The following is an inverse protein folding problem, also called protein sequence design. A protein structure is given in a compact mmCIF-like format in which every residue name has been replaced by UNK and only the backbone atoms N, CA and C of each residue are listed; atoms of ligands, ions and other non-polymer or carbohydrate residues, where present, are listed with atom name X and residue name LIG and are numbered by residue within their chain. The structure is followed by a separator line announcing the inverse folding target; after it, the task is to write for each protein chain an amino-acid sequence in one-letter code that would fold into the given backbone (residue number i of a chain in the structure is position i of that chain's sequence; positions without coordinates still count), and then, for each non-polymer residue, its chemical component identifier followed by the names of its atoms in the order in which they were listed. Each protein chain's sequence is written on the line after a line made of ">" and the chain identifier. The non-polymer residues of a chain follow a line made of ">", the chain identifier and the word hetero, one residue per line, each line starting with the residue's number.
data_IF_850457571815
#
_entry.id   IF_850457571815
#
_cell.length_a   1.000
_cell.length_b   1.000
_cell.length_c   1.000
_cell.angle_alpha   90.00
_cell.angle_beta   90.00
_cell.angle_gamma   90.00
#
_symmetry.space_group_name_H-M   'P 1'
#
loop_
_entity.id
_entity.type
_entity.pdbx_description
1 polymer ?
#
# COMPACT_ATOMS: atom_id res chain seq x y z
N UNK A 1 -33.39 -2.12 -5.61
CA UNK A 1 -33.03 -0.85 -4.31
C UNK A 1 -33.31 -1.41 -3.53
N UNK A 2 -32.68 -1.08 -2.47
CA UNK A 2 -32.85 -1.80 -0.71
C UNK A 2 -33.29 -0.68 -0.35
N UNK A 3 -34.83 -0.98 0.86
CA UNK A 3 -35.64 0.14 1.14
C UNK A 3 -34.70 1.47 2.48
N UNK A 4 -33.31 1.02 2.45
CA UNK A 4 -32.41 2.42 2.98
C UNK A 4 -31.35 2.77 1.95
N UNK A 5 -31.75 2.89 0.88
CA UNK A 5 -30.67 3.19 -0.58
C UNK A 5 -31.03 4.62 -0.46
N UNK A 6 -30.25 5.26 -0.58
CA UNK A 6 -30.36 7.11 -0.41
C UNK A 6 -30.66 7.51 0.86
N UNK A 7 -30.55 6.76 1.67
CA UNK A 7 -30.80 7.72 3.35
C UNK A 7 -28.98 8.23 3.30
N UNK A 8 -28.87 9.23 4.28
CA UNK A 8 -27.72 9.37 4.62
C UNK A 8 -26.81 8.50 5.05
N UNK A 9 -25.56 8.10 5.20
CA UNK A 9 -25.09 7.18 5.87
C UNK A 9 -24.83 7.00 7.00
N UNK A 10 -24.68 8.44 7.56
CA UNK A 10 -24.38 8.77 8.95
C UNK A 10 -22.60 8.17 9.76
N UNK A 11 -21.79 8.14 8.94
CA UNK A 11 -20.46 7.58 9.04
C UNK A 11 -20.25 8.20 9.92
N UNK A 12 -19.32 7.33 10.85
CA UNK A 12 -19.04 7.82 11.82
C UNK A 12 -17.30 6.60 12.06
N UNK A 13 -16.28 6.93 13.07
CA UNK A 13 -15.23 5.81 12.99
C UNK A 13 -15.80 4.21 13.37
N UNK A 14 -16.77 3.97 14.08
CA UNK A 14 -17.53 3.27 14.10
C UNK A 14 -18.44 2.17 13.36
N UNK A 15 -18.73 2.92 12.27
CA UNK A 15 -19.56 2.64 10.71
C UNK A 15 -18.69 1.04 10.60
N UNK A 16 -19.39 0.14 10.05
CA UNK A 16 -19.26 -1.24 9.49
C UNK A 16 -18.09 -0.85 8.19
N UNK A 17 -17.45 -0.34 7.30
CA UNK A 17 -16.71 0.08 6.67
C UNK A 17 -16.66 -1.17 4.91
N UNK A 18 -17.19 -2.23 5.82
CA UNK A 18 -17.66 -3.54 4.67
C UNK A 18 -18.78 -3.24 4.03
N UNK A 19 -19.22 -2.60 4.48
CA UNK A 19 -20.80 -2.11 3.92
C UNK A 19 -20.28 -1.87 2.10
N UNK A 20 -20.06 -0.67 2.28
CA UNK A 20 -19.47 0.53 1.44
C UNK A 20 -18.10 -0.35 0.51
N UNK A 21 -17.13 -0.73 1.43
CA UNK A 21 -15.29 -0.66 0.89
C UNK A 21 -15.53 -2.45 0.48
N UNK A 22 -16.29 -3.02 -0.10
CA UNK A 22 -16.33 -4.45 -0.40
C UNK A 22 -15.02 -5.30 -0.84
N UNK A 23 -14.44 -4.28 -1.75
CA UNK A 23 -12.91 -4.86 -2.33
C UNK A 23 -11.95 -4.85 -1.12
N UNK A 24 -11.99 -3.69 -0.69
CA UNK A 24 -11.40 -3.66 0.67
C UNK A 24 -11.36 -4.60 2.09
N UNK A 25 -12.70 -4.60 2.35
CA UNK A 25 -12.79 -5.94 2.95
C UNK A 25 -12.64 -7.35 2.70
N UNK A 26 -13.23 -7.78 1.02
CA UNK A 26 -12.76 -9.25 0.55
C UNK A 26 -10.86 -9.13 0.45
N UNK A 27 -10.13 -8.33 0.54
CA UNK A 27 -8.52 -8.57 0.56
C UNK A 27 -7.96 -8.80 1.95
N UNK A 28 -8.59 -9.02 2.46
CA UNK A 28 -8.64 -9.44 4.11
C UNK A 28 -8.78 -10.59 4.47
N UNK A 29 -9.72 -11.25 3.16
CA UNK A 29 -10.07 -12.83 2.94
C UNK A 29 -9.09 -13.25 2.16
N UNK A 30 -8.84 -13.15 1.09
CA UNK A 30 -8.24 -13.17 -0.11
C UNK A 30 -6.30 -13.94 -0.03
N UNK A 31 -6.05 -14.76 0.24
CA UNK A 31 -4.97 -15.18 0.16
C UNK A 31 -4.18 -14.72 -0.93
N UNK A 32 -4.80 -13.99 -2.03
CA UNK A 32 -3.55 -13.23 -3.01
C UNK A 32 -3.01 -11.99 -2.46
N UNK A 33 -3.99 -11.64 -1.21
CA UNK A 33 -3.59 -10.39 -0.76
C UNK A 33 -2.72 -11.27 0.71
N UNK A 34 -1.58 -11.26 0.60
CA UNK A 34 -0.47 -11.84 2.03
C UNK A 34 -1.07 -10.95 3.13
N UNK A 35 -0.71 -9.52 2.96
CA UNK A 35 -0.59 -8.62 3.91
C UNK A 35 -2.14 -8.05 4.70
N UNK A 36 -3.22 -8.17 4.17
CA UNK A 36 -4.54 -8.45 4.37
C UNK A 36 -4.75 -9.27 5.14
N UNK A 37 -4.74 -10.63 4.80
CA UNK A 37 -4.85 -12.02 5.33
C UNK A 37 -3.86 -11.88 6.72
N UNK A 38 -2.76 -11.42 6.55
CA UNK A 38 -1.91 -11.41 8.17
C UNK A 38 -2.51 -10.17 9.17
N UNK A 39 -2.97 -9.01 8.25
CA UNK A 39 -3.09 -8.15 9.20
C UNK A 39 -4.75 -8.70 10.03
N UNK A 40 -5.39 -9.16 9.37
CA UNK A 40 -6.84 -9.61 9.83
C UNK A 40 -6.57 -10.66 10.44
N UNK A 41 -5.38 -11.89 10.68
CA UNK A 41 -5.05 -13.06 11.70
C UNK A 41 -5.03 -12.42 12.96
N UNK A 42 -4.49 -11.07 13.05
CA UNK A 42 -3.77 -10.67 14.31
C UNK A 42 -4.82 -9.82 14.84
N UNK A 43 -5.97 -9.78 14.37
CA UNK A 43 -7.26 -8.67 14.63
C UNK A 43 -7.14 -7.27 14.60
N UNK A 44 -6.22 -6.86 13.39
CA UNK A 44 -5.95 -5.59 13.21
C UNK A 44 -7.59 -4.79 12.41
N UNK A 45 -7.79 -3.84 12.34
CA UNK A 45 -9.08 -3.85 12.10
C UNK A 45 -8.79 -2.54 10.94
N UNK A 46 -9.60 -1.95 10.30
CA UNK A 46 -9.52 -1.07 9.18
C UNK A 46 -9.48 0.75 9.77
N UNK A 47 -10.15 0.64 11.20
CA UNK A 47 -9.72 1.72 11.72
C UNK A 47 -8.26 2.23 12.51
N UNK A 48 -7.42 0.68 12.59
CA UNK A 48 -6.08 1.04 13.31
C UNK A 48 -5.20 1.12 12.10
N UNK A 49 -5.46 1.46 11.01
CA UNK A 49 -4.50 2.44 9.72
C UNK A 49 -5.13 3.00 9.33
N UNK A 50 -6.38 3.69 9.46
CA UNK A 50 -7.30 4.64 8.75
C UNK A 50 -7.74 5.57 10.12
N UNK A 51 -7.06 6.18 10.72
CA UNK A 51 -7.15 6.92 11.85
C UNK A 51 -7.18 8.35 11.39
N UNK A 52 -7.27 9.06 10.69
CA UNK A 52 -7.66 10.08 10.32
C UNK A 52 -8.72 10.64 10.13
N UNK A 53 -9.93 10.52 11.82
CA UNK A 53 -10.98 10.70 11.66
C UNK A 53 -11.75 12.26 11.11
N UNK A 54 -11.07 13.05 11.26
CA UNK A 54 -12.01 14.29 10.18
C UNK A 54 -11.90 14.65 8.89
N UNK A 55 -11.00 13.58 8.45
CA UNK A 55 -10.78 13.58 6.76
C UNK A 55 -11.83 12.47 6.10
N UNK A 56 -11.64 11.58 7.08
CA UNK A 56 -12.57 10.23 7.03
C UNK A 56 -14.19 10.85 6.95
N UNK A 57 -14.33 11.58 8.19
CA UNK A 57 -15.82 12.57 8.17
C UNK A 57 -15.91 13.08 6.83
N UNK A 58 -14.92 14.44 6.73
CA UNK A 58 -15.54 15.42 5.50
C UNK A 58 -15.52 14.18 4.41
N UNK A 59 -14.61 12.97 3.72
CA UNK A 59 -15.16 12.37 2.79
C UNK A 59 -16.06 11.71 3.02
N UNK A 60 -17.13 11.40 3.51
CA UNK A 60 -18.31 10.52 3.80
C UNK A 60 -19.41 11.70 4.34
N UNK A 61 -19.02 12.88 3.99
CA UNK A 61 -20.20 13.98 4.64
C UNK A 61 -21.41 13.72 3.48
N UNK A 62 -21.30 13.54 2.23
CA UNK A 62 -22.54 13.40 1.33
C UNK A 62 -23.11 12.04 0.82
N UNK A 63 -22.10 11.09 1.22
CA UNK A 63 -22.74 10.15 1.09
C UNK A 63 -23.40 9.55 1.62
N UNK A 64 -24.38 8.53 0.61
CA UNK A 64 -25.81 7.71 0.82
C UNK A 64 -25.38 6.19 0.92
N UNK A 65 -26.32 5.82 2.05
CA UNK A 65 -26.75 4.11 1.55
C UNK A 65 -26.83 3.83 0.41
N UNK A 66 -25.67 2.94 -0.13
CA UNK A 66 -26.14 2.43 -1.69
C UNK A 66 -25.74 2.79 -3.21
N UNK A 67 -24.92 4.17 -2.33
CA UNK A 67 -24.12 4.93 -3.08
C UNK A 67 -22.65 3.66 -3.70
N UNK A 68 -22.36 3.52 -4.50
CA UNK A 68 -21.38 3.01 -5.69
C UNK A 68 -20.06 3.97 -4.79
N UNK A 69 -18.88 3.01 -4.66
CA UNK A 69 -17.62 3.70 -3.81
C UNK A 69 -16.98 4.48 -5.29
N UNK A 70 -16.40 5.12 -4.95
CA UNK A 70 -15.54 6.00 -5.76
C UNK A 70 -14.67 5.25 -6.43
N UNK A 71 -14.77 5.53 -8.15
CA UNK A 71 -13.59 4.60 -8.97
C UNK A 71 -12.31 4.59 -9.15
N UNK A 72 -11.85 6.11 -7.97
CA UNK A 72 -10.64 6.06 -7.94
C UNK A 72 -10.51 6.84 -6.40
N UNK A 73 -10.08 5.89 -5.57
CA UNK A 73 -10.07 5.70 -4.24
C UNK A 73 -8.22 6.73 -4.07
N UNK A 74 -8.44 7.82 -3.46
CA UNK A 74 -7.51 8.57 -2.86
C UNK A 74 -6.26 7.43 -2.45
N UNK A 75 -5.38 7.38 -2.38
CA UNK A 75 -4.23 6.62 -1.60
C UNK A 75 -4.38 7.41 -0.18
N UNK A 76 -4.57 6.56 0.52
CA UNK A 76 -4.19 7.19 1.76
C UNK A 76 -3.22 6.71 1.95
N UNK A 77 -2.58 8.02 3.12
CA UNK A 77 -1.15 7.98 3.53
C UNK A 77 -1.82 7.83 5.05
N UNK A 78 -0.90 6.33 5.43
CA UNK A 78 -0.82 6.22 6.87
C UNK A 78 0.45 6.84 7.60
N UNK A 79 0.18 7.00 8.58
CA UNK A 79 1.12 7.62 9.70
C UNK A 79 2.26 6.50 9.91
N UNK A 80 3.41 6.88 9.52
CA UNK A 80 4.45 5.86 9.48
C UNK A 80 4.73 5.26 11.21
N UNK A 81 4.32 5.90 12.29
CA UNK A 81 4.62 5.87 13.76
C UNK A 81 3.26 4.37 13.59
N UNK A 82 2.44 4.02 13.22
CA UNK A 82 1.06 3.20 12.83
C UNK A 82 1.64 2.07 12.98
N UNK A 83 2.49 2.11 11.56
CA UNK A 83 2.56 0.83 11.01
C UNK A 83 4.39 0.59 12.41
N UNK A 84 5.23 1.32 13.00
CA UNK A 84 5.72 0.88 13.82
C UNK A 84 5.30 0.46 15.12
N UNK A 85 4.75 0.96 15.42
CA UNK A 85 4.15 0.60 16.55
C UNK A 85 4.15 -0.95 17.32
N UNK A 86 4.18 -1.78 15.92
CA UNK A 86 4.05 -3.46 15.76
C UNK A 86 4.87 -3.71 15.41
N UNK A 87 5.49 -3.09 14.03
CA UNK A 87 6.79 -3.22 13.27
C UNK A 87 8.49 -3.32 13.71
N UNK A 88 7.74 -2.26 14.65
CA UNK A 88 9.25 -1.49 14.81
C UNK A 88 9.56 -0.58 14.08
N UNK A 89 10.75 0.25 14.21
CA UNK A 89 11.42 1.37 13.39
C UNK A 89 11.88 0.93 11.76
N UNK A 90 12.18 2.16 11.34
CA UNK A 90 12.48 1.53 9.43
C UNK A 90 14.30 0.94 9.82
N UNK A 91 14.81 1.08 10.66
CA UNK A 91 16.08 0.66 10.75
C UNK A 91 16.19 -0.69 11.47
N UNK A 92 14.97 -1.14 12.41
CA UNK A 92 14.91 -2.62 12.99
C UNK A 92 14.36 -3.36 11.78
N UNK A 93 13.33 -2.88 11.04
CA UNK A 93 12.70 -3.80 9.24
C UNK A 93 13.64 -3.98 8.69
N UNK A 94 14.72 -2.86 8.08
CA UNK A 94 15.56 -3.40 7.26
C UNK A 94 16.46 -4.53 8.00
N UNK A 95 16.37 -4.31 9.19
CA UNK A 95 17.41 -5.74 9.94
C UNK A 95 16.89 -6.75 9.62
N UNK A 96 15.60 -6.93 10.15
CA UNK A 96 14.64 -8.17 9.58
C UNK A 96 14.87 -8.68 8.74
N UNK A 97 14.74 -7.84 7.52
CA UNK A 97 14.18 -7.81 6.22
C UNK A 97 15.54 -7.96 5.25
N UNK A 98 16.94 -7.94 6.17
CA UNK A 98 18.25 -8.17 5.34
C UNK A 98 18.71 -9.32 4.32
N UNK A 99 17.76 -10.62 4.63
CA UNK A 99 17.69 -11.77 3.81
C UNK A 99 17.13 -12.08 2.98
N UNK A 100 15.93 -10.69 2.89
CA UNK A 100 15.34 -11.21 1.46
C UNK A 100 15.68 -10.71 0.08
N UNK A 101 15.17 -11.78 -0.60
CA UNK A 101 15.74 -11.84 -1.90
C UNK A 101 13.98 -11.51 -2.92
N UNK A 102 13.18 -10.81 -2.37
CA UNK A 102 11.84 -10.41 -2.86
C UNK A 102 12.11 -9.67 -4.14
N UNK A 103 13.07 -8.53 -3.94
CA UNK A 103 13.26 -7.82 -5.13
C UNK A 103 14.79 -8.00 -5.90
N UNK A 104 14.84 -9.32 -6.42
CA UNK A 104 16.33 -9.62 -6.79
C UNK A 104 15.88 -9.78 -8.65
N UNK A 105 16.32 -9.23 -9.36
CA UNK A 105 16.66 -9.22 -10.60
C UNK A 105 16.94 -10.51 -11.26
N UNK A 106 17.04 -9.99 -12.66
CA UNK A 106 17.07 -11.76 -13.72
C UNK A 106 18.79 -12.27 -14.03
N UNK A 107 19.65 -10.36 -13.51
CA UNK A 107 20.94 -10.96 -13.52
C UNK A 107 21.11 -11.38 -12.00
N UNK A 108 20.49 -11.25 -10.78
CA UNK A 108 20.98 -11.95 -9.81
C UNK A 108 21.29 -10.53 -8.70
N UNK A 109 20.75 -9.05 -9.40
CA UNK A 109 21.08 -8.35 -7.88
C UNK A 109 20.35 -7.76 -7.48
N UNK A 110 20.35 -7.89 -5.97
CA UNK A 110 18.84 -7.82 -5.13
C UNK A 110 19.68 -6.72 -4.59
N UNK A 111 17.99 -6.50 -3.86
CA UNK A 111 17.85 -4.69 -3.19
C UNK A 111 16.71 -5.25 -2.15
N UNK A 112 17.04 -4.24 -0.91
CA UNK A 112 16.39 -4.42 0.50
C UNK A 112 16.08 -2.82 0.23
N UNK A 113 15.29 -2.74 -0.14
CA UNK A 113 14.54 -1.43 0.03
C UNK A 113 13.87 -0.30 1.11
N UNK A 114 14.41 -1.36 2.62
CA UNK A 114 14.26 -0.77 3.68
C UNK A 114 15.78 -0.38 4.31
N UNK A 115 16.65 -0.90 3.95
CA UNK A 115 17.91 -0.52 3.48
C UNK A 115 18.46 0.36 2.38
N UNK A 116 18.16 1.17 1.86
CA UNK A 116 18.18 2.07 1.03
C UNK A 116 19.48 3.09 1.76
N UNK A 117 19.66 3.25 0.47
CA UNK A 117 21.41 3.92 1.00
C UNK A 117 21.40 5.03 0.86
N UNK A 118 21.82 5.95 2.34
CA UNK A 118 21.46 7.03 2.30
C UNK A 118 22.62 8.17 1.33
N UNK A 119 21.42 9.39 0.64
CA UNK A 119 22.43 10.71 -0.18
C UNK A 119 21.59 11.85 -0.44
N UNK A 120 22.45 12.31 -1.19
CA UNK A 120 21.31 13.96 -0.96
C UNK A 120 19.93 13.76 -1.75
N UNK A 121 19.19 13.18 -3.13
CA UNK A 121 18.26 12.58 -3.42
C UNK A 121 17.52 11.70 -2.39
N UNK A 122 17.95 10.69 -1.87
CA UNK A 122 17.50 9.61 -1.11
C UNK A 122 17.15 10.34 0.40
N UNK A 123 17.96 11.19 0.69
CA UNK A 123 17.31 11.93 2.40
C UNK A 123 16.24 13.22 2.24
N UNK A 124 16.31 13.94 0.72
CA UNK A 124 15.51 14.95 0.28
C UNK A 124 13.97 14.46 0.19
N UNK A 125 14.25 12.64 0.18
CA UNK A 125 12.54 12.20 -0.09
C UNK A 125 12.39 10.72 0.88
N UNK A 126 12.21 11.41 1.93
CA UNK A 126 12.39 10.05 2.97
C UNK A 126 10.89 8.97 2.63
N UNK A 127 11.45 7.97 2.61
CA UNK A 127 9.95 6.92 2.50
C UNK A 127 9.30 6.91 4.08
N UNK A 128 7.88 6.61 3.47
CA UNK A 128 6.53 6.49 4.18
C UNK A 128 6.40 4.72 3.89
N UNK A 129 6.10 4.39 4.77
CA UNK A 129 5.74 2.71 4.59
C UNK A 129 4.22 2.24 3.42
N UNK A 130 3.60 3.10 3.24
CA UNK A 130 2.54 3.19 2.01
C UNK A 130 2.88 3.58 0.98
N UNK A 131 4.35 4.20 0.56
CA UNK A 131 4.70 4.07 -0.42
C UNK A 131 4.97 3.14 -1.53
N UNK A 132 4.84 2.26 -0.63
CA UNK A 132 5.66 0.94 -1.28
C UNK A 132 4.54 0.06 -0.61
N UNK A 133 4.06 -0.27 0.54
CA UNK A 133 2.81 -1.53 1.55
C UNK A 133 1.54 -1.26 1.21
N UNK A 134 0.80 -1.33 0.26
CA UNK A 134 -0.56 -1.43 0.15
C UNK A 134 -1.20 -2.72 0.90
N UNK A 135 -1.63 -2.60 2.26
CA UNK A 135 -2.51 -3.35 2.64
C UNK A 135 -3.64 -4.29 1.52
N UNK A 136 -4.11 -4.33 0.37
CA UNK A 136 -5.01 -4.57 -0.21
C UNK A 136 -4.63 -4.61 -1.51
N UNK A 137 -2.89 -5.05 -1.62
CA UNK A 137 -2.78 -4.75 -2.98
C UNK A 137 -2.27 -6.73 -3.15
N UNK A 138 -2.00 -7.11 -3.98
CA UNK A 138 -1.73 -8.89 -4.74
C UNK A 138 -0.32 -9.16 -4.66
N UNK A 139 0.50 -8.07 -4.86
CA UNK A 139 1.66 -8.06 -5.81
C UNK A 139 3.05 -7.13 -5.19
N UNK A 140 3.30 -6.84 -3.85
CA UNK A 140 3.82 -5.98 -2.93
C UNK A 140 5.24 -5.75 -3.99
N UNK A 141 6.05 -6.32 -4.54
CA UNK A 141 7.08 -5.99 -4.93
C UNK A 141 6.97 -5.50 -6.44
N UNK A 142 5.61 -5.27 -6.96
CA UNK A 142 5.37 -4.67 -8.23
C UNK A 142 4.74 -2.92 -7.51
N UNK A 143 4.03 -3.13 -6.31
CA UNK A 143 4.33 -1.65 -6.12
C UNK A 143 5.70 -0.75 -5.22
N UNK A 144 6.51 -1.94 -5.01
CA UNK A 144 7.68 -1.17 -4.09
C UNK A 144 8.63 -0.80 -5.96
N UNK A 145 8.53 -1.72 -6.73
CA UNK A 145 8.94 -1.40 -8.24
C UNK A 145 8.31 0.05 -8.44
N UNK A 146 7.06 0.15 -8.95
CA UNK A 146 6.52 1.39 -9.21
C UNK A 146 6.63 2.48 -8.79
N UNK A 147 7.11 2.48 -7.03
CA UNK A 147 7.56 3.55 -6.50
C UNK A 147 9.17 3.72 -6.79
N UNK A 148 10.30 3.05 -6.56
CA UNK A 148 11.56 3.20 -7.12
C UNK A 148 11.74 3.59 -9.13
N UNK A 149 10.43 3.44 -9.37
CA UNK A 149 10.54 3.49 -10.84
C UNK A 149 10.54 5.42 -11.06
N UNK A 150 9.84 5.86 -10.30
CA UNK A 150 9.63 7.15 -10.87
C UNK A 150 11.06 8.13 -10.62
N UNK A 151 12.10 7.74 -9.97
CA UNK A 151 13.27 7.88 -10.00
C UNK A 151 14.32 7.24 -10.61
N UNK A 152 14.38 5.75 -10.49
CA UNK A 152 15.45 5.16 -11.03
C UNK A 152 15.04 4.34 -12.28
N UNK A 153 14.20 5.31 -13.65
CA UNK A 153 13.82 4.49 -14.82
C UNK A 153 14.94 4.12 -15.41
N UNK A 154 16.30 5.00 -15.23
CA UNK A 154 17.37 5.20 -16.49
C UNK A 154 18.98 4.97 -15.20
N UNK A 155 19.78 4.06 -15.37
CA UNK A 155 20.60 4.21 -15.47
C UNK A 155 21.23 3.86 -14.32
N UNK A 156 20.06 3.68 -12.69
CA UNK A 156 20.78 3.67 -11.67
C UNK A 156 20.41 1.96 -10.65
N UNK A 157 19.44 1.08 -11.91
CA UNK A 157 19.53 0.11 -11.72
C UNK A 157 19.98 -0.47 -13.31
N UNK A 158 20.41 -1.77 -13.67
CA UNK A 158 20.19 -2.51 -14.82
C UNK A 158 19.43 -2.78 -15.49
N UNK A 159 19.16 -2.45 -16.87
CA UNK A 159 18.12 -2.49 -17.78
C UNK A 159 17.25 -4.22 -17.20
N UNK A 160 16.37 -4.59 -17.22
CA UNK A 160 15.77 -5.62 -16.99
C UNK A 160 15.53 -5.80 -15.20
N UNK A 161 16.06 -5.04 -14.45
CA UNK A 161 15.75 -5.41 -12.76
C UNK A 161 14.31 -5.52 -12.50
N UNK A 162 13.69 -4.15 -13.01
CA UNK A 162 11.94 -4.23 -13.00
C UNK A 162 11.18 -4.82 -14.05
N UNK A 163 11.23 -5.61 -15.24
CA UNK A 163 10.70 -5.66 -16.16
C UNK A 163 11.45 -6.28 -17.43
N UNK A 164 11.11 -6.74 -18.18
CA UNK A 164 11.51 -7.88 -19.24
C UNK A 164 12.66 -6.94 -20.58
N UNK A 165 13.36 -6.90 -20.93
CA UNK A 165 14.22 -5.96 -21.94
C UNK A 165 12.81 -6.24 -23.23
N UNK A 166 12.53 -5.12 -23.63
CA UNK A 166 11.55 -5.08 -24.69
C UNK A 166 12.69 -5.44 -26.32
N UNK A 167 12.83 -6.38 -26.76
CA UNK A 167 13.19 -6.66 -27.89
C UNK A 167 12.76 -5.58 -29.19
N UNK A 168 13.37 -4.57 -29.05
CA UNK A 168 12.78 -3.61 -30.43
C UNK A 168 13.46 -4.32 -31.48
N UNK A 169 13.05 -4.81 -32.42
CA UNK A 169 13.47 -5.30 -33.98
C UNK A 169 13.14 -3.88 -34.60
N UNK A 170 14.17 -3.01 -34.32
CA UNK A 170 13.99 -1.96 -35.52
C UNK A 170 13.94 -2.48 -36.70
N UNK A 171 12.74 -2.23 -37.37
CA UNK A 171 12.61 -2.42 -38.60
C UNK A 171 12.88 -0.91 -39.83
#
# INVERSE_FOLDING_TARGET
>A
ARPSDGLPANWSMASDCAISHKRQAASELDDACPQGVAHKAEGVTCIECHTEADTLATSHADVKLGDEPASKVTVETVDPATCESCHGTFEEVATLTAGSTALTDDNGTTVNPHARPSNEKHDANPLTCTDCHNNHSTDLPKDAQKYCAQCHHRGVYECGTCHELRDRQVS
#
